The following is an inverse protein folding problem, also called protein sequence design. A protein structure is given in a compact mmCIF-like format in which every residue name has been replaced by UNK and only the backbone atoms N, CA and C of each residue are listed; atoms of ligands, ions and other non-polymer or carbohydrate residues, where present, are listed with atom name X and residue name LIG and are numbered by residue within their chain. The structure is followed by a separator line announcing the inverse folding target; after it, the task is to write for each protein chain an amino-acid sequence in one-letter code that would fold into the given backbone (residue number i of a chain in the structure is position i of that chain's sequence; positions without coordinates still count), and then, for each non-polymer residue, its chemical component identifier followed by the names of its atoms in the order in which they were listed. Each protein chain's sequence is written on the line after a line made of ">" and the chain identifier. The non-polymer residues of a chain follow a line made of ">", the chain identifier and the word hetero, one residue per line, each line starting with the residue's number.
data_IF_641663272180
#
_entry.id   IF_641663272180
#
_cell.length_a   1.000
_cell.length_b   1.000
_cell.length_c   1.000
_cell.angle_alpha   90.00
_cell.angle_beta   90.00
_cell.angle_gamma   90.00
#
_symmetry.space_group_name_H-M   'P 1'
#
loop_
_entity.id
_entity.type
_entity.pdbx_description
1 polymer ?
#
# COMPACT_ATOMS: atom_id res chain seq x y z
N UNK A 1 11.26 22.86 -5.13
CA UNK A 1 11.42 23.01 -3.38
C UNK A 1 10.92 21.48 -2.96
N UNK A 2 10.71 20.70 -3.77
CA UNK A 2 10.00 19.60 -3.42
C UNK A 2 11.20 18.49 -3.54
N UNK A 3 12.22 18.43 -4.74
CA UNK A 3 13.38 17.81 -5.25
C UNK A 3 14.73 18.39 -3.76
N UNK A 4 14.25 19.63 -3.34
CA UNK A 4 15.66 20.39 -2.32
C UNK A 4 15.45 19.85 -1.37
N UNK A 5 14.32 18.98 -0.68
CA UNK A 5 13.98 17.90 0.38
C UNK A 5 15.09 17.13 0.87
N UNK A 6 15.21 16.21 1.41
CA UNK A 6 15.83 15.33 2.14
C UNK A 6 15.34 14.06 1.75
N UNK A 7 16.30 13.38 0.78
CA UNK A 7 16.02 12.27 0.23
C UNK A 7 15.31 11.12 0.95
N UNK A 8 14.43 10.10 -0.11
CA UNK A 8 14.48 9.08 0.99
C UNK A 8 15.12 8.03 1.34
N UNK A 9 16.41 8.05 0.65
CA UNK A 9 17.04 7.09 1.90
C UNK A 9 17.94 8.22 3.46
N UNK A 10 17.52 9.31 3.52
CA UNK A 10 17.60 10.00 5.08
C UNK A 10 16.59 9.80 5.61
N UNK A 11 16.26 8.27 6.28
CA UNK A 11 15.09 8.03 6.66
C UNK A 11 14.69 8.79 8.20
N UNK A 12 13.65 9.66 8.72
CA UNK A 12 13.76 10.14 10.09
C UNK A 12 12.20 9.95 10.99
N UNK A 13 12.37 8.48 10.99
CA UNK A 13 11.11 7.90 11.73
C UNK A 13 9.89 8.82 12.24
N UNK A 14 8.94 9.33 11.89
CA UNK A 14 8.00 10.34 12.58
C UNK A 14 7.03 10.62 11.82
N UNK A 15 6.12 10.27 12.03
CA UNK A 15 4.29 10.30 11.54
C UNK A 15 3.87 11.74 12.20
N UNK A 16 4.60 12.53 12.86
CA UNK A 16 3.75 13.98 13.30
C UNK A 16 3.97 15.29 12.78
N UNK A 17 4.65 15.17 11.96
CA UNK A 17 4.88 16.09 11.15
C UNK A 17 3.52 16.12 9.37
N UNK A 18 3.53 14.65 9.41
CA UNK A 18 2.63 14.43 8.53
C UNK A 18 1.28 14.71 8.88
N UNK A 19 1.22 14.02 9.58
CA UNK A 19 -0.51 14.53 10.37
C UNK A 19 -0.64 15.87 11.11
N UNK A 20 0.85 17.20 11.49
CA UNK A 20 0.81 18.36 11.67
C UNK A 20 0.04 18.70 10.41
N UNK A 21 0.50 18.54 8.88
CA UNK A 21 0.04 18.87 7.86
C UNK A 21 -1.18 18.27 7.53
N UNK A 22 -1.44 17.36 7.49
CA UNK A 22 -3.11 16.57 7.35
C UNK A 22 -4.04 17.40 8.40
N UNK A 23 -3.61 17.37 9.62
CA UNK A 23 -4.59 18.54 10.57
C UNK A 23 -4.94 20.00 10.38
N UNK A 24 -3.82 20.39 9.42
CA UNK A 24 -4.01 21.75 9.08
C UNK A 24 -5.17 22.10 8.29
N UNK A 25 -5.24 20.92 6.97
CA UNK A 25 -5.85 20.46 5.64
C UNK A 25 -6.98 19.84 6.27
N UNK A 26 -7.68 19.69 6.88
CA UNK A 26 -8.85 19.02 7.74
C UNK A 26 -8.82 17.86 7.53
N UNK A 27 -7.65 16.75 7.72
CA UNK A 27 -7.69 15.44 7.74
C UNK A 27 -8.38 14.77 5.99
N UNK A 28 -7.83 15.44 4.89
CA UNK A 28 -8.26 14.44 4.00
C UNK A 28 -7.98 13.23 3.27
N UNK A 29 -7.32 13.16 4.33
CA UNK A 29 -7.44 11.19 3.52
C UNK A 29 -8.60 10.36 4.51
N UNK A 30 -9.27 11.15 5.51
CA UNK A 30 -10.72 10.57 5.93
C UNK A 30 -12.09 10.71 5.03
N UNK A 31 -11.89 10.78 3.68
CA UNK A 31 -12.90 11.34 2.98
C UNK A 31 -13.43 10.15 1.68
N UNK A 32 -12.00 9.25 1.96
CA UNK A 32 -12.23 8.18 1.10
C UNK A 32 -11.68 6.85 1.65
N UNK A 33 -12.10 5.52 1.02
CA UNK A 33 -11.63 4.43 1.60
C UNK A 33 -9.93 4.23 0.91
N UNK A 34 -9.45 3.51 2.26
CA UNK A 34 -7.65 3.11 1.94
C UNK A 34 -7.70 1.21 1.83
N UNK A 35 -6.52 1.32 0.66
CA UNK A 35 -5.94 0.02 0.80
C UNK A 35 -4.82 0.12 1.09
N UNK A 36 -4.39 -0.21 2.15
CA UNK A 36 -2.92 -0.18 2.54
C UNK A 36 -2.09 -1.16 2.11
N UNK A 37 -0.80 -1.09 1.67
CA UNK A 37 0.20 -2.13 1.10
C UNK A 37 1.56 -1.74 1.44
N UNK A 38 2.11 -2.77 1.95
CA UNK A 38 3.19 -3.24 2.67
C UNK A 38 3.67 -4.95 2.10
N UNK A 39 5.21 -4.63 2.29
CA UNK A 39 6.06 -6.12 1.99
C UNK A 39 7.26 -6.03 1.31
N UNK A 40 7.97 -7.05 1.20
CA UNK A 40 9.41 -6.82 0.47
C UNK A 40 9.59 -6.47 -0.92
N UNK A 41 8.89 -7.81 -1.67
CA UNK A 41 8.73 -7.40 -2.72
C UNK A 41 7.18 -7.73 -3.27
N UNK A 42 7.06 -7.12 -4.76
CA UNK A 42 5.86 -7.23 -5.30
C UNK A 42 4.90 -6.05 -4.74
N UNK A 43 5.04 -4.94 -3.81
CA UNK A 43 3.95 -4.30 -3.51
C UNK A 43 3.65 -3.26 -4.57
N UNK A 44 4.29 -2.48 -5.56
CA UNK A 44 4.01 -1.94 -6.47
C UNK A 44 2.85 -2.60 -7.69
N UNK A 45 3.34 -3.64 -7.38
CA UNK A 45 2.80 -4.64 -9.34
C UNK A 45 1.05 -4.86 -8.52
N UNK A 46 1.51 -5.09 -6.77
CA UNK A 46 0.25 -5.69 -6.21
C UNK A 46 -0.62 -4.34 -6.09
N UNK A 47 -0.43 -3.20 -6.10
CA UNK A 47 -0.78 -1.79 -5.99
C UNK A 47 -1.78 -1.40 -7.34
N UNK A 48 -0.96 -1.40 -8.76
CA UNK A 48 -0.92 -0.80 -10.07
C UNK A 48 -2.56 -1.99 -10.25
N UNK A 49 -2.15 -3.58 -10.21
CA UNK A 49 -3.39 -4.14 -9.86
C UNK A 49 -4.87 -3.83 -9.51
N UNK A 50 -4.19 -4.07 -8.17
CA UNK A 50 -6.01 -3.34 -7.29
C UNK A 50 -6.50 -1.94 -7.78
N UNK A 51 -5.65 -1.11 -8.01
CA UNK A 51 -6.47 0.28 -8.74
C UNK A 51 -7.28 -0.17 -10.12
N UNK A 52 -6.40 -0.79 -10.56
CA UNK A 52 -7.22 -1.23 -12.23
C UNK A 52 -8.09 -2.07 -11.76
N UNK A 53 -8.26 -3.40 -10.73
CA UNK A 53 -9.55 -4.35 -10.50
C UNK A 53 -10.65 -3.46 -10.09
N UNK A 54 -10.63 -2.08 -9.17
CA UNK A 54 -11.24 -1.22 -7.89
C UNK A 54 -12.00 -0.27 -9.66
N UNK A 55 -11.17 0.20 -10.59
CA UNK A 55 -11.69 1.11 -11.50
C UNK A 55 -12.35 0.65 -12.84
N UNK A 56 -12.20 -1.25 -12.40
CA UNK A 56 -12.99 -2.06 -13.79
C UNK A 56 -14.47 -2.15 -12.51
N UNK A 57 -14.01 -2.30 -11.68
CA UNK A 57 -15.64 -2.12 -10.74
C UNK A 57 -16.20 -0.97 -11.19
N UNK A 58 -15.84 -0.29 -11.57
CA UNK A 58 -16.78 1.35 -11.40
C UNK A 58 -16.03 2.42 -10.50
N UNK A 59 -15.37 2.19 -9.52
CA UNK A 59 -14.70 3.16 -8.49
C UNK A 59 -13.71 4.02 -9.55
N UNK A 60 -14.19 5.44 -8.83
CA UNK A 60 -12.83 7.02 -8.95
C UNK A 60 -11.76 5.85 -8.17
N UNK A 61 -10.47 6.13 -8.98
CA UNK A 61 -9.08 5.50 -8.05
C UNK A 61 -8.24 6.42 -7.73
N UNK A 62 -7.57 6.38 -6.79
CA UNK A 62 -6.00 7.42 -6.56
C UNK A 62 -5.44 6.23 -6.17
N UNK A 63 -4.18 6.51 -6.60
CA UNK A 63 -3.20 5.67 -6.20
C UNK A 63 -1.62 6.10 -5.99
N UNK A 64 -0.86 5.44 -4.78
CA UNK A 64 0.44 6.53 -4.57
C UNK A 64 1.36 5.27 -4.41
N UNK A 65 2.65 5.32 -5.38
CA UNK A 65 3.46 4.23 -4.96
C UNK A 65 4.79 5.06 -5.57
N UNK A 66 5.56 4.32 -5.14
CA UNK A 66 7.59 4.69 -5.04
C UNK A 66 8.00 3.75 -5.24
N UNK A 67 9.68 3.60 -6.18
CA UNK A 67 10.16 4.85 -6.15
C UNK A 67 9.43 5.01 -8.21
N UNK A 68 9.22 6.42 -8.92
CA UNK A 68 9.16 6.74 -9.76
C UNK A 68 10.74 5.98 -10.99
N UNK A 69 9.85 5.53 -12.26
CA UNK A 69 10.81 4.98 -13.33
C UNK A 69 10.85 5.97 -14.41
N UNK A 70 10.58 7.20 -14.61
CA UNK A 70 10.31 7.99 -15.63
C UNK A 70 9.91 9.68 -14.78
N UNK A 71 9.08 9.37 -14.54
CA UNK A 71 8.72 11.13 -14.02
C UNK A 71 8.34 10.83 -12.37
N UNK A 72 8.16 11.79 -11.62
CA UNK A 72 8.09 12.06 -10.24
C UNK A 72 6.38 12.15 -10.23
N UNK A 73 5.31 12.67 -11.20
CA UNK A 73 4.18 11.93 -11.23
C UNK A 73 3.58 10.77 -11.04
N UNK A 74 4.19 9.93 -11.99
CA UNK A 74 3.66 8.82 -11.41
C UNK A 74 3.80 8.34 -10.54
N UNK A 75 4.50 8.74 -9.28
CA UNK A 75 3.69 8.48 -7.71
C UNK A 75 2.58 9.52 -7.36
N UNK A 76 1.42 9.57 -7.90
CA UNK A 76 0.47 9.82 -7.98
C UNK A 76 -0.54 9.62 -9.09
N UNK A 77 -1.76 8.85 -8.68
CA UNK A 77 -1.85 8.30 -10.31
C UNK A 77 -3.43 8.78 -9.60
N UNK A 78 -4.36 9.11 -10.95
CA UNK A 78 -5.90 9.37 -10.67
C UNK A 78 -6.49 8.65 -11.70
N UNK A 79 -7.33 7.85 -11.16
CA UNK A 79 -8.13 6.77 -12.47
C UNK A 79 -7.27 5.78 -13.00
N UNK A 80 -5.87 5.53 -12.64
CA UNK A 80 -5.00 4.75 -13.31
C UNK A 80 -4.08 5.28 -14.29
N UNK A 81 -4.09 6.47 -14.37
CA UNK A 81 -2.72 7.47 -15.35
C UNK A 81 -1.96 8.76 -14.32
N UNK A 82 -1.44 8.52 -14.36
CA UNK A 82 -0.55 9.73 -13.33
C UNK A 82 -0.86 10.80 -13.30
N UNK A 83 -0.99 11.76 -12.18
CA UNK A 83 -1.71 12.75 -12.27
C UNK A 83 -1.05 13.78 -13.27
N UNK A 84 -1.47 14.58 -13.90
CA UNK A 84 -1.23 15.99 -14.76
C UNK A 84 -0.07 16.71 -14.17
N UNK A 85 0.81 17.65 -14.91
CA UNK A 85 1.72 18.49 -15.15
C UNK A 85 1.04 19.87 -13.68
N UNK A 86 -0.11 20.24 -14.31
CA UNK A 86 -1.04 21.12 -13.76
C UNK A 86 -1.49 20.99 -12.62
N UNK A 87 -2.32 19.43 -12.89
CA UNK A 87 -2.76 18.47 -11.30
C UNK A 87 -1.18 18.58 -10.30
N UNK A 88 -0.12 18.06 -10.45
CA UNK A 88 0.92 18.20 -9.53
C UNK A 88 1.38 19.25 -9.24
N UNK A 89 1.37 20.72 -10.10
CA UNK A 89 1.92 21.43 -9.82
C UNK A 89 0.79 22.14 -8.47
N UNK A 90 -0.89 22.29 -8.99
CA UNK A 90 -2.05 22.47 -7.81
C UNK A 90 -1.72 21.81 -6.54
N UNK A 91 -1.79 20.71 -6.45
CA UNK A 91 -1.82 19.53 -5.41
C UNK A 91 -0.38 20.61 -4.35
N UNK A 92 0.70 20.63 -5.50
CA UNK A 92 1.88 21.03 -4.70
C UNK A 92 1.61 22.62 -3.87
N UNK A 93 1.01 23.53 -4.77
CA UNK A 93 0.57 25.02 -4.50
C UNK A 93 -0.44 25.10 -3.30
N UNK A 94 -1.32 23.71 -3.13
CA UNK A 94 -2.34 23.86 -2.28
C UNK A 94 -1.71 23.24 -0.79
N UNK A 95 -0.94 22.39 -1.02
CA UNK A 95 -0.10 21.59 0.48
C UNK A 95 0.70 22.93 0.99
N UNK A 96 1.91 23.45 0.39
CA UNK A 96 2.95 24.53 0.51
C UNK A 96 2.83 25.36 1.64
N UNK A 97 1.83 25.76 1.60
CA UNK A 97 1.53 27.24 3.02
C UNK A 97 1.46 26.30 4.14
N UNK A 98 0.82 25.06 4.53
CA UNK A 98 0.71 24.06 5.23
C UNK A 98 1.95 23.46 5.47
N UNK A 99 2.89 22.87 4.67
CA UNK A 99 4.02 22.24 5.00
C UNK A 99 5.46 23.35 5.51
N UNK A 100 4.89 24.67 5.16
CA UNK A 100 6.13 25.61 5.35
C UNK A 100 5.58 25.61 6.79
N UNK A 101 4.47 25.88 7.29
CA UNK A 101 4.23 25.95 8.64
C UNK A 101 4.89 24.85 9.65
N UNK A 102 4.41 23.73 8.98
CA UNK A 102 5.04 22.88 10.05
C UNK A 102 6.62 22.85 9.60
N UNK A 103 7.12 22.78 8.86
CA UNK A 103 8.64 22.92 8.64
C UNK A 103 9.36 24.10 9.64
N UNK A 104 8.63 24.99 9.91
CA UNK A 104 9.18 26.28 10.86
C UNK A 104 9.04 26.03 12.07
N UNK A 105 7.80 25.42 12.30
CA UNK A 105 7.65 25.02 13.61
C UNK A 105 8.44 23.78 14.05
N UNK A 106 8.77 22.74 13.75
CA UNK A 106 9.53 21.36 13.58
C UNK A 106 11.29 22.45 13.83
N UNK A 107 11.77 23.41 12.79
CA UNK A 107 12.88 23.67 13.06
C UNK A 107 13.24 24.56 14.25
N UNK A 108 12.00 25.50 14.42
CA UNK A 108 12.18 26.17 15.79
C UNK A 108 11.95 24.85 17.56
N UNK A 109 11.29 23.52 16.50
CA UNK A 109 11.89 23.09 18.08
C UNK A 109 13.43 22.12 18.05
N UNK A 110 13.96 22.75 17.00
CA UNK A 110 15.51 21.40 16.85
C UNK A 110 15.02 20.32 15.98
N UNK A 111 13.63 20.57 15.05
CA UNK A 111 13.49 19.17 13.85
C UNK A 111 13.82 19.57 12.84
N UNK A 112 13.71 18.52 12.40
CA UNK A 112 13.84 18.61 10.78
C UNK A 112 12.73 19.03 9.90
N UNK A 113 12.74 19.47 8.41
CA UNK A 113 12.06 19.83 7.59
C UNK A 113 11.09 18.88 6.93
N UNK A 114 10.19 18.59 6.75
CA UNK A 114 9.52 17.45 5.86
C UNK A 114 10.29 17.02 5.03
N UNK A 115 10.71 15.79 4.77
CA UNK A 115 11.38 14.85 3.61
C UNK A 115 10.67 15.27 2.02
N UNK A 116 11.27 14.50 1.34
CA UNK A 116 10.89 14.04 -0.01
C UNK A 116 9.55 13.78 -0.39
N UNK A 117 9.93 12.45 0.61
CA UNK A 117 8.63 11.42 0.34
C UNK A 117 7.40 12.25 1.55
N UNK A 118 7.42 12.46 2.50
CA UNK A 118 6.47 13.01 3.03
C UNK A 118 5.61 14.11 2.39
N UNK A 119 6.31 14.81 1.94
CA UNK A 119 5.55 16.03 0.73
C UNK A 119 5.01 15.34 0.12
N UNK A 120 5.69 14.25 -0.74
CA UNK A 120 4.56 14.05 -1.94
C UNK A 120 3.38 12.80 -1.50
N UNK A 121 3.69 12.16 0.22
CA UNK A 121 2.52 11.55 0.84
C UNK A 121 1.73 12.17 0.92
N UNK A 122 1.66 13.58 1.45
CA UNK A 122 0.70 14.46 1.94
C UNK A 122 -0.07 15.03 0.55
N UNK A 123 0.67 15.20 -0.62
CA UNK A 123 0.40 16.05 -1.61
C UNK A 123 -0.76 15.01 -2.18
N UNK A 124 -0.33 13.54 -2.07
CA UNK A 124 -1.02 12.47 -2.54
C UNK A 124 -2.66 12.08 -2.27
N UNK A 125 -2.31 12.36 -0.73
CA UNK A 125 -3.85 12.62 0.19
C UNK A 125 -4.57 13.59 0.11
N UNK A 126 -3.76 14.76 -0.23
CA UNK A 126 -4.75 16.08 -0.84
C UNK A 126 -5.51 15.78 -2.24
N UNK A 127 -5.16 15.38 -3.11
CA UNK A 127 -4.92 15.43 -4.49
C UNK A 127 -5.96 14.07 -4.63
N UNK A 128 -6.80 13.64 -3.83
CA UNK A 128 -6.89 12.36 -4.05
C UNK A 128 -8.63 12.80 -3.58
N UNK A 129 -8.33 13.63 -2.24
CA UNK A 129 -10.00 14.12 -1.99
C UNK A 129 -10.08 15.41 -2.56
N UNK A 130 -9.57 16.31 -3.42
CA UNK A 130 -10.08 17.00 -4.52
C UNK A 130 -10.32 16.65 -5.51
N UNK A 131 -9.91 15.00 -6.40
CA UNK A 131 -10.41 14.56 -7.20
C UNK A 131 -11.39 13.38 -6.41
N UNK A 132 -12.11 13.71 -5.84
CA UNK A 132 -13.10 12.86 -5.00
C UNK A 132 -12.99 11.32 -5.48
N UNK A 133 -12.04 10.64 -4.95
CA UNK A 133 -11.70 8.60 -5.52
C UNK A 133 -12.53 8.46 -4.27
N UNK A 134 -13.34 7.04 -4.90
CA UNK A 134 -13.99 6.70 -4.07
C UNK A 134 -13.17 5.51 -2.99
N UNK A 135 -11.60 5.48 -3.49
CA UNK A 135 -10.45 4.52 -2.87
C UNK A 135 -9.10 4.82 -3.27
N UNK A 136 -8.37 4.97 -2.59
CA UNK A 136 -7.14 5.29 -2.60
C UNK A 136 -6.45 4.16 -2.27
N UNK A 137 -5.16 3.58 -3.06
CA UNK A 137 -4.34 2.74 -2.96
C UNK A 137 -3.29 3.14 -2.70
N UNK A 138 -2.63 2.56 -1.81
CA UNK A 138 -0.88 3.11 -1.16
C UNK A 138 -0.22 2.55 -0.53
N UNK A 139 0.79 2.39 -1.74
CA UNK A 139 2.18 1.64 -1.25
C UNK A 139 2.80 2.39 -0.16
N UNK A 140 3.61 1.26 0.63
CA UNK A 140 4.64 1.99 1.88
C UNK A 140 5.63 2.41 1.42
N UNK A 141 6.11 3.54 2.16
CA UNK A 141 8.00 3.62 1.20
C UNK A 141 8.90 2.78 1.90
N UNK A 142 8.64 2.72 3.22
CA UNK A 142 9.82 1.62 3.91
C UNK A 142 8.89 0.98 4.90
N UNK A 143 9.23 0.00 5.58
CA UNK A 143 8.71 -0.34 6.28
C UNK A 143 7.19 -0.80 6.82
N UNK A 144 6.47 0.57 7.46
CA UNK A 144 5.32 0.23 7.63
C UNK A 144 4.74 1.22 9.00
N UNK A 145 5.03 0.96 10.25
CA UNK A 145 5.02 1.49 11.30
C UNK A 145 5.05 3.46 11.27
N UNK A 146 6.57 3.32 10.73
CA UNK A 146 6.53 4.93 10.93
C UNK A 146 6.50 5.21 9.54
N UNK A 147 5.91 4.64 8.33
CA UNK A 147 5.88 4.91 7.36
C UNK A 147 5.05 6.33 7.19
N UNK A 148 5.62 7.30 6.51
CA UNK A 148 4.95 9.12 6.19
C UNK A 148 3.08 8.65 5.54
N UNK A 149 3.23 7.14 4.95
CA UNK A 149 1.62 6.64 4.64
C UNK A 149 0.77 6.21 5.50
N UNK A 150 1.37 6.00 6.91
CA UNK A 150 0.83 5.34 7.98
C UNK A 150 -0.19 5.98 8.86
N UNK A 151 -0.27 7.15 8.15
CA UNK A 151 -1.50 7.90 8.75
C UNK A 151 -2.75 7.75 8.44
N UNK A 152 -2.87 7.14 7.47
CA UNK A 152 -4.58 6.43 7.10
C UNK A 152 -4.99 5.64 7.99
N UNK A 153 -6.42 5.48 8.02
CA UNK A 153 -7.24 4.35 8.47
C UNK A 153 -6.95 3.24 8.35
N UNK A 154 -6.62 2.68 6.49
CA UNK A 154 -6.44 1.10 6.38
C UNK A 154 -7.50 0.50 6.25
N UNK A 155 -8.01 0.69 5.53
CA UNK A 155 -9.56 -0.26 5.83
C UNK A 155 -9.66 -1.58 5.03
N UNK A 156 -8.43 -1.79 3.84
CA UNK A 156 -7.70 -3.10 3.94
C UNK A 156 -6.27 -3.04 4.01
N UNK A 157 -5.58 -4.06 4.63
CA UNK A 157 -4.39 -3.89 4.67
C UNK A 157 -3.64 -5.04 3.82
N UNK A 158 -2.63 -4.94 2.94
CA UNK A 158 -2.45 -5.78 2.00
C UNK A 158 -0.82 -6.16 2.72
N UNK A 159 -0.12 -7.08 2.54
CA UNK A 159 1.14 -7.68 3.27
C UNK A 159 1.45 -8.76 2.11
N UNK A 160 2.14 -7.93 1.01
CA UNK A 160 3.28 -9.34 -0.01
C UNK A 160 4.64 -9.75 0.71
N UNK A 161 4.64 -10.93 -0.31
CA UNK A 161 5.83 -11.41 0.49
C UNK A 161 6.85 -10.67 1.52
N UNK A 162 7.31 -10.99 2.67
CA UNK A 162 8.08 -10.39 3.24
C UNK A 162 9.62 -11.29 3.60
N UNK A 163 10.70 -10.33 3.40
CA UNK A 163 11.96 -10.99 2.97
C UNK A 163 12.82 -9.78 4.14
N UNK A 164 14.47 -10.25 3.70
CA UNK A 164 15.11 -9.59 4.50
C UNK A 164 15.55 -8.17 3.06
N UNK A 165 15.80 -7.01 3.76
CA UNK A 165 15.42 -6.31 3.15
C UNK A 165 15.82 -4.94 3.81
N UNK A 166 16.45 -3.40 3.72
CA UNK A 166 16.48 -2.45 3.95
C UNK A 166 17.14 -2.62 5.80
N UNK A 167 17.48 -3.81 6.02
CA UNK A 167 17.87 -4.15 7.38
C UNK A 167 18.72 -3.04 8.40
N UNK A 168 19.27 -2.34 8.06
CA UNK A 168 19.78 -1.18 8.70
C UNK A 168 18.58 0.18 9.38
N UNK A 169 17.32 -0.20 8.57
CA UNK A 169 16.47 0.75 8.94
C UNK A 169 14.88 -0.49 9.79
N UNK A 170 14.77 -1.40 9.54
CA UNK A 170 14.07 -2.26 9.61
C UNK A 170 14.10 -3.44 10.94
N UNK A 171 15.51 -3.53 11.26
CA UNK A 171 15.66 -4.23 12.10
C UNK A 171 16.76 -5.36 11.29
N UNK A 172 17.41 -6.53 12.09
CA UNK A 172 18.25 -7.12 11.23
C UNK A 172 17.85 -8.87 11.14
N UNK A 173 16.13 -9.07 11.90
CA UNK A 173 15.77 -10.35 11.30
C UNK A 173 14.43 -10.25 11.30
N UNK A 174 13.60 -11.12 10.28
CA UNK A 174 12.70 -11.19 9.77
C UNK A 174 11.42 -10.48 10.75
N UNK A 175 11.44 -11.67 12.13
CA UNK A 175 10.43 -11.10 12.99
C UNK A 175 10.40 -9.21 13.21
N UNK A 176 11.88 -8.90 13.09
CA UNK A 176 11.45 -7.00 13.37
C UNK A 176 11.20 -6.30 12.05
N UNK A 177 11.35 -7.25 11.44
CA UNK A 177 11.24 -6.74 9.84
C UNK A 177 9.04 -7.10 9.39
N UNK A 178 8.93 -8.11 9.77
CA UNK A 178 7.39 -7.98 9.53
C UNK A 178 6.65 -7.56 11.04
N UNK A 179 7.50 -6.97 11.98
CA UNK A 179 6.78 -6.15 13.31
C UNK A 179 6.64 -4.84 12.36
N UNK A 180 7.53 -4.09 11.87
CA UNK A 180 7.61 -2.89 11.39
C UNK A 180 6.14 -2.69 10.23
N UNK A 181 6.25 -4.11 9.41
CA UNK A 181 5.29 -3.81 8.78
C UNK A 181 3.65 -4.20 8.82
N UNK A 182 3.66 -5.44 9.83
CA UNK A 182 2.21 -5.53 10.48
C UNK A 182 1.81 -4.09 11.19
N UNK A 183 2.26 -2.72 11.36
CA UNK A 183 2.38 -1.62 11.69
C UNK A 183 0.94 -0.86 10.70
N UNK A 184 0.78 -1.38 9.77
CA UNK A 184 -0.29 -1.10 8.97
C UNK A 184 -1.68 -1.44 9.23
N UNK A 185 -1.61 -2.74 9.87
CA UNK A 185 -2.98 -2.81 10.26
C UNK A 185 -3.60 -2.31 11.33
N UNK A 186 -5.07 -1.66 11.12
CA UNK A 186 -5.92 -1.02 11.68
C UNK A 186 -6.84 -1.55 12.37
N UNK A 187 -7.66 -0.75 13.25
CA UNK A 187 -8.38 -1.42 14.41
C UNK A 187 -9.69 -1.89 12.87
N UNK A 188 -10.17 -3.29 13.26
CA UNK A 188 -11.20 -3.69 12.28
C UNK A 188 -10.85 -4.10 10.83
N UNK A 189 -10.08 -3.41 10.47
CA UNK A 189 -10.03 -3.75 9.04
C UNK A 189 -9.54 -5.24 8.52
N UNK A 190 -9.50 -5.15 7.22
CA UNK A 190 -9.03 -6.32 6.48
C UNK A 190 -7.73 -6.77 5.91
N UNK A 191 -7.40 -7.70 6.53
CA UNK A 191 -5.85 -8.05 5.86
C UNK A 191 -5.66 -9.60 5.15
N UNK A 192 -5.10 -8.77 3.77
CA UNK A 192 -5.08 -9.94 2.68
C UNK A 192 -3.75 -10.14 3.15
N UNK A 193 -3.50 -11.38 2.87
CA UNK A 193 -1.52 -11.80 3.41
C UNK A 193 -0.95 -12.74 2.09
N UNK A 194 0.09 -11.96 1.94
CA UNK A 194 0.47 -13.47 1.23
C UNK A 194 1.38 -14.22 1.76
N UNK A 195 1.55 -16.07 1.52
CA UNK A 195 2.02 -17.17 1.92
C UNK A 195 3.76 -16.46 2.65
N UNK A 196 3.89 -16.28 3.35
CA UNK A 196 4.95 -15.92 4.69
C UNK A 196 5.67 -17.22 5.40
N UNK A 197 7.38 -16.86 5.83
CA UNK A 197 7.88 -17.70 6.64
C UNK A 197 6.75 -17.50 8.01
N UNK A 198 7.32 -18.54 8.82
CA UNK A 198 6.40 -18.87 9.83
C UNK A 198 7.10 -17.59 11.01
N UNK A 199 8.28 -17.18 11.39
CA UNK A 199 8.19 -16.06 11.56
C UNK A 199 7.71 -14.73 11.80
N UNK A 200 7.33 -14.37 10.32
CA UNK A 200 6.74 -13.35 9.70
C UNK A 200 4.99 -13.41 10.13
N UNK A 201 4.54 -14.77 9.63
CA UNK A 201 3.08 -15.10 9.72
C UNK A 201 2.97 -14.76 11.51
N UNK A 202 3.65 -15.00 12.08
CA UNK A 202 3.59 -15.18 13.56
C UNK A 202 3.54 -13.53 14.43
N UNK A 203 3.97 -12.47 13.51
CA UNK A 203 4.19 -11.04 13.78
C UNK A 203 2.65 -10.41 13.39
N UNK A 204 2.25 -11.00 12.49
CA UNK A 204 1.26 -10.43 11.48
C UNK A 204 -0.48 -11.11 12.36
N UNK A 205 -0.08 -12.16 12.91
CA UNK A 205 -1.37 -12.76 13.09
C UNK A 205 -1.32 -11.75 14.26
N UNK A 206 -0.40 -11.82 15.13
CA UNK A 206 -0.06 -11.15 16.63
C UNK A 206 -0.97 -9.39 16.36
N UNK A 207 -0.56 -8.67 15.50
CA UNK A 207 -1.35 -7.52 14.98
C UNK A 207 -2.65 -7.75 14.46
N UNK A 208 -2.84 -8.60 14.07
CA UNK A 208 -4.28 -8.79 13.83
C UNK A 208 -5.30 -9.37 14.38
N UNK A 209 -4.61 -10.02 15.61
CA UNK A 209 -5.77 -10.12 16.50
C UNK A 209 -5.58 -9.42 17.34
N UNK A 210 -4.35 -8.01 17.98
CA UNK A 210 -4.43 -6.96 19.02
C UNK A 210 -5.49 -5.89 18.14
N UNK A 211 -6.10 -5.90 16.63
CA UNK A 211 -6.40 -4.64 15.90
C UNK A 211 -8.19 -5.36 15.55
N UNK A 212 -8.55 -6.78 16.40
CA UNK A 212 -9.59 -7.26 15.83
C UNK A 212 -9.94 -7.43 14.04
N UNK A 213 -8.78 -7.26 13.59
CA UNK A 213 -9.11 -7.50 12.19
C UNK A 213 -8.94 -8.75 10.96
N UNK A 214 -9.51 -9.08 10.03
CA UNK A 214 -10.27 -10.20 9.66
C UNK A 214 -8.82 -10.26 8.78
N UNK A 215 -8.07 -11.51 8.92
CA UNK A 215 -7.10 -11.94 7.92
C UNK A 215 -7.88 -12.77 7.15
N UNK A 216 -7.19 -12.70 6.06
CA UNK A 216 -7.37 -12.99 4.66
C UNK A 216 -6.24 -13.62 4.56
N UNK A 217 -5.57 -15.09 4.09
CA UNK A 217 -3.84 -15.44 4.07
C UNK A 217 -4.12 -16.33 2.60
N UNK A 218 -3.04 -16.42 2.07
CA UNK A 218 -2.65 -17.08 1.00
C UNK A 218 -2.32 -18.75 1.34
N UNK A 219 -2.61 -19.65 1.04
CA UNK A 219 -2.32 -20.86 1.37
C UNK A 219 -1.07 -21.38 1.45
N UNK A 220 -0.39 -21.71 2.32
CA UNK A 220 0.70 -22.41 1.98
C UNK A 220 1.06 -23.82 1.31
N UNK A 221 1.82 -23.69 0.19
CA UNK A 221 1.92 -24.65 -0.90
C UNK A 221 2.11 -26.25 0.34
N UNK A 222 2.32 -26.41 1.02
CA UNK A 222 2.71 -27.48 2.28
C UNK A 222 1.15 -27.97 2.80
N UNK A 223 0.34 -27.01 3.04
CA UNK A 223 -0.89 -27.60 3.72
C UNK A 223 -2.02 -28.25 2.45
N UNK A 224 -2.55 -29.36 3.08
CA UNK A 224 -3.61 -29.77 2.14
C UNK A 224 -4.64 -29.43 1.75
N UNK A 225 -4.61 -28.96 -0.07
CA UNK A 225 -5.33 -28.29 -0.76
C UNK A 225 -6.77 -28.46 -0.76
N UNK A 226 -7.54 -29.39 -0.19
CA UNK A 226 -8.85 -29.98 -0.23
C UNK A 226 -9.37 -29.33 1.32
N UNK A 227 -8.39 -28.45 2.05
CA UNK A 227 -8.97 -28.54 3.63
C UNK A 227 -9.75 -27.06 3.49
N UNK A 228 -10.90 -27.50 4.22
CA UNK A 228 -11.72 -26.08 4.02
C UNK A 228 -11.50 -25.19 5.16
N UNK A 229 -11.01 -23.77 4.74
CA UNK A 229 -10.50 -23.29 5.52
C UNK A 229 -10.93 -21.53 5.32
N UNK A 230 -11.90 -21.08 6.29
CA UNK A 230 -12.43 -19.85 5.82
C UNK A 230 -11.51 -19.10 5.59
N UNK A 231 -11.28 -17.90 4.63
CA UNK A 231 -10.43 -16.65 4.36
C UNK A 231 -9.39 -17.06 3.44
N UNK A 232 -8.76 -18.53 3.34
CA UNK A 232 -7.65 -18.64 2.26
C UNK A 232 -8.17 -18.65 0.93
N UNK A 233 -6.57 -17.64 0.28
CA UNK A 233 -6.41 -17.65 -1.03
C UNK A 233 -6.00 -18.37 -1.80
N UNK A 234 -6.03 -18.79 -2.90
CA UNK A 234 -5.10 -19.24 -3.52
C UNK A 234 -5.16 -19.30 -5.11
N UNK A 235 -3.57 -19.63 -5.78
CA UNK A 235 -3.79 -20.35 -7.36
C UNK A 235 -3.94 -21.43 -7.82
N UNK A 236 -5.29 -21.98 -8.26
CA UNK A 236 -5.32 -23.13 -8.35
C UNK A 236 -4.65 -23.81 -9.57
N UNK A 237 -4.47 -22.85 -10.45
CA UNK A 237 -3.96 -23.39 -11.66
C UNK A 237 -3.12 -22.10 -12.55
N UNK A 238 -2.06 -22.32 -13.30
CA UNK A 238 -1.40 -21.26 -13.93
C UNK A 238 -0.98 -21.92 -14.92
N UNK A 239 -1.17 -21.43 -16.51
CA UNK A 239 -0.54 -22.06 -17.71
C UNK A 239 -0.05 -20.75 -18.26
N UNK A 240 0.92 -20.76 -19.31
CA UNK A 240 1.51 -19.51 -19.80
C UNK A 240 0.69 -19.53 -21.01
N UNK A 241 0.33 -17.99 -21.66
CA UNK A 241 -0.22 -17.95 -23.06
C UNK A 241 0.83 -17.17 -23.26
N UNK A 242 0.47 -16.53 -25.09
CA UNK A 242 1.20 -15.80 -26.04
C UNK A 242 0.86 -14.53 -24.86
N UNK A 243 1.25 -13.49 -24.65
CA UNK A 243 1.55 -12.57 -24.05
C UNK A 243 1.45 -11.78 -22.35
N UNK A 244 1.20 -13.39 -21.85
CA UNK A 244 0.86 -12.98 -20.60
C UNK A 244 1.11 -14.77 -19.82
N UNK A 245 -0.35 -14.82 -19.46
CA UNK A 245 -0.61 -16.47 -18.33
C UNK A 245 -1.61 -16.31 -18.06
N UNK A 246 -2.71 -17.40 -18.13
CA UNK A 246 -3.99 -17.86 -17.54
C UNK A 246 -3.91 -18.29 -15.94
N UNK A 247 -4.22 -18.05 -15.42
CA UNK A 247 -4.82 -18.36 -13.77
C UNK A 247 -6.12 -18.57 -13.49
N UNK A 248 -6.05 -19.41 -12.99
CA UNK A 248 -7.41 -20.38 -11.91
C UNK A 248 -7.30 -19.47 -10.32
N UNK A 249 -7.72 -18.63 -9.86
CA UNK A 249 -7.77 -18.16 -8.44
C UNK A 249 -9.15 -18.76 -7.59
N UNK A 250 -8.47 -19.12 -6.27
CA UNK A 250 -9.98 -18.98 -5.37
C UNK A 250 -8.95 -18.14 -4.38
N UNK A 251 -10.90 -17.30 -4.14
CA UNK A 251 -11.21 -16.29 -3.06
C UNK A 251 -11.75 -16.43 -2.18
N UNK A 252 -12.19 -15.73 -1.05
CA UNK A 252 -13.45 -15.93 -0.13
C UNK A 252 -14.56 -15.73 -0.88
N UNK A 253 -14.79 -14.87 -1.65
CA UNK A 253 -15.35 -14.58 -2.67
C UNK A 253 -16.30 -15.50 -3.34
N UNK A 254 -14.93 -16.21 -4.70
CA UNK A 254 -15.49 -17.07 -5.75
C UNK A 254 -14.12 -17.56 -6.25
N UNK A 255 -14.62 -18.49 -7.35
CA UNK A 255 -13.57 -18.99 -8.19
C UNK A 255 -13.35 -18.54 -8.97
N UNK A 256 -12.11 -17.70 -10.12
CA UNK A 256 -11.88 -17.26 -11.12
C UNK A 256 -11.39 -17.76 -12.26
N UNK A 257 -11.85 -18.70 -12.93
CA UNK A 257 -11.12 -19.93 -13.98
C UNK A 257 -10.73 -18.65 -15.16
N UNK A 258 -9.71 -19.03 -15.75
CA UNK A 258 -9.08 -18.85 -16.46
C UNK A 258 -8.56 -17.05 -17.00
N UNK A 259 -8.55 -17.08 -15.79
CA UNK A 259 -8.65 -15.21 -15.87
C UNK A 259 -6.79 -14.78 -16.63
N UNK A 260 -6.87 -13.87 -17.50
CA UNK A 260 -5.93 -13.55 -18.62
C UNK A 260 -5.23 -12.78 -17.56
N UNK A 261 -4.25 -13.01 -17.50
CA UNK A 261 -3.18 -11.78 -16.88
C UNK A 261 -1.85 -11.83 -17.41
N UNK A 262 -1.83 -10.26 -18.21
CA UNK A 262 -0.78 -10.38 -19.03
C UNK A 262 0.30 -9.78 -18.39
N UNK A 263 1.39 -10.82 -17.69
CA UNK A 263 2.07 -10.45 -17.03
C UNK A 263 2.82 -11.81 -17.26
N UNK A 264 4.34 -11.71 -17.19
CA UNK A 264 4.66 -13.35 -17.23
C UNK A 264 5.46 -13.68 -15.77
N UNK A 265 5.66 -14.48 -15.09
CA UNK A 265 6.45 -14.99 -14.21
C UNK A 265 5.46 -15.09 -12.93
N UNK A 266 5.54 -16.50 -12.10
CA UNK A 266 4.70 -16.92 -11.16
C UNK A 266 4.33 -16.22 -9.90
N UNK A 267 5.13 -15.55 -9.72
CA UNK A 267 5.10 -13.82 -8.89
C UNK A 267 3.87 -13.09 -8.93
N UNK A 268 3.50 -12.81 -10.42
CA UNK A 268 2.66 -12.16 -10.67
C UNK A 268 1.03 -12.61 -10.48
N UNK A 269 1.49 -13.98 -10.69
CA UNK A 269 0.08 -14.31 -10.04
C UNK A 269 -0.16 -14.14 -8.79
N UNK A 270 0.56 -14.38 -8.19
CA UNK A 270 0.35 -14.46 -6.35
C UNK A 270 0.03 -12.92 -6.06
N UNK A 271 0.66 -12.03 -6.75
CA UNK A 271 0.23 -10.56 -6.78
C UNK A 271 -0.66 -10.23 -7.10
N UNK A 272 -1.79 -11.08 -7.96
CA UNK A 272 -2.78 -10.79 -8.67
C UNK A 272 -3.93 -11.27 -7.99
N UNK A 273 -3.35 -12.54 -6.92
CA UNK A 273 -4.37 -12.91 -6.18
C UNK A 273 -4.87 -11.73 -5.14
N UNK A 274 -3.79 -11.13 -4.40
CA UNK A 274 -3.43 -9.97 -3.34
C UNK A 274 -4.61 -9.13 -4.04
N UNK A 275 -3.91 -8.59 -4.99
CA UNK A 275 -4.83 -7.70 -5.71
C UNK A 275 -6.14 -7.69 -5.87
N UNK A 276 -6.69 -9.17 -6.56
CA UNK A 276 -8.02 -9.49 -6.22
C UNK A 276 -8.69 -9.68 -4.84
N UNK A 277 -8.17 -10.29 -3.81
CA UNK A 277 -9.03 -10.43 -2.71
C UNK A 277 -8.66 -8.95 -2.17
N UNK A 278 -8.38 -8.39 -1.87
CA UNK A 278 -7.78 -6.18 -1.66
C UNK A 278 -9.43 -5.94 -2.34
N UNK A 279 -9.46 -5.97 -3.96
CA UNK A 279 -10.16 -5.01 -4.54
C UNK A 279 -11.63 -5.69 -4.18
N UNK A 280 -11.86 -7.35 -3.94
CA UNK A 280 -12.86 -7.89 -3.15
C UNK A 280 -13.46 -7.30 -1.54
N UNK A 281 -12.46 -7.30 -1.61
CA UNK A 281 -12.81 -6.43 0.36
C UNK A 281 -13.16 -5.04 0.27
N UNK A 282 -12.62 -4.25 -0.50
CA UNK A 282 -13.21 -2.92 -0.52
C UNK A 282 -14.79 -3.20 -1.18
N UNK A 283 -15.19 -3.60 -1.96
CA UNK A 283 -16.32 -3.80 -2.29
C UNK A 283 -17.55 -4.59 -1.23
N UNK A 284 -17.16 -5.05 -0.33
CA UNK A 284 -17.81 -6.36 0.66
C UNK A 284 -18.37 -7.39 0.42
#
# INVERSE_FOLDING_TARGET
>A
EILARAPEHQVQPSLERVEAVLDLLGNPERTYRTVHITGTNGKTSTARMTERLLAAGGMRTGRFTSPHLATIRERISLDGEPISEEGFIAAWEDVAPYVAMVDERSQAAGGPRLSFFEVLAVMALAAFADYPVDVAVIEVGLGGRWDATNVIGSDVAVITPIGRDHERWLGSSITEIAHEKAGIIKDGSTVIVAHQVPEAAAEIEQAAVSHRAVVRRERDPQEDPTSPEAGVLQVLDRQLAVGGQLVTFATAAAVYEDAFLPLHGEYQAHNALLALAAAEAVHG
#
